data_IF_324218087511
#
_entry.id   IF_324218087511
#
_cell.length_a   1.000
_cell.length_b   1.000
_cell.length_c   1.000
_cell.angle_alpha   90.00
_cell.angle_beta   90.00
_cell.angle_gamma   90.00
#
_symmetry.space_group_name_H-M   'P 1'
#
loop_
_entity.id
_entity.type
_entity.pdbx_description
1 polymer ?
#
# COMPACT_ATOMS: atom_id res chain seq x y z
N UNK A 1 -15.39 -16.77 1.35
CA UNK A 1 -14.79 -15.00 1.98
C UNK A 1 -13.59 -14.75 1.58
N UNK A 2 -13.95 -14.06 1.22
CA UNK A 2 -12.33 -13.07 0.80
C UNK A 2 -11.48 -12.30 1.74
N UNK A 3 -10.57 -12.54 2.88
CA UNK A 3 -10.76 -11.54 3.77
C UNK A 3 -9.30 -10.67 3.38
N UNK A 4 -9.66 -9.36 2.49
CA UNK A 4 -8.76 -8.52 2.13
C UNK A 4 -9.01 -7.75 3.72
N UNK A 5 -7.44 -8.41 4.78
CA UNK A 5 -7.10 -7.80 5.37
C UNK A 5 -6.05 -6.40 4.73
N UNK A 6 -6.48 -5.29 5.10
CA UNK A 6 -5.69 -4.10 4.73
C UNK A 6 -4.15 -4.34 5.54
N UNK A 7 -3.56 -5.13 6.12
CA UNK A 7 -2.09 -5.56 6.86
C UNK A 7 -1.05 -4.83 6.63
N UNK A 8 -1.19 -4.47 5.40
CA UNK A 8 0.69 -3.94 4.87
C UNK A 8 0.39 -2.59 5.60
N UNK A 9 -0.01 -2.12 5.49
CA UNK A 9 0.04 -0.21 6.39
C UNK A 9 -0.02 -0.68 8.53
N UNK A 10 -0.63 -1.18 8.49
CA UNK A 10 -0.94 -1.15 10.41
C UNK A 10 0.50 -1.64 10.68
N UNK A 11 0.86 -2.49 10.01
CA UNK A 11 2.16 -2.91 10.71
C UNK A 11 3.56 -1.84 10.72
N UNK A 12 2.92 -0.44 10.04
CA UNK A 12 4.25 0.36 9.78
C UNK A 12 4.40 1.16 12.19
N UNK A 13 3.26 1.09 12.10
CA UNK A 13 2.94 2.18 13.15
C UNK A 13 2.95 1.42 14.97
N UNK A 14 2.62 0.09 14.88
CA UNK A 14 2.53 -1.23 16.16
C UNK A 14 3.70 -1.87 16.35
N UNK A 15 3.97 -2.43 17.29
CA UNK A 15 4.88 -3.24 17.38
C UNK A 15 4.00 -5.21 16.56
N UNK A 16 4.86 -5.38 15.88
CA UNK A 16 4.24 -6.31 14.64
C UNK A 16 4.53 -7.79 15.49
N UNK A 17 3.46 -8.57 15.04
CA UNK A 17 3.12 -9.95 15.30
C UNK A 17 4.19 -10.65 15.06
N UNK A 18 4.94 -12.02 15.68
CA UNK A 18 6.07 -12.70 15.28
C UNK A 18 6.17 -12.84 13.85
N UNK A 19 4.75 -13.25 13.35
CA UNK A 19 5.08 -13.36 11.72
C UNK A 19 4.11 -12.56 11.42
N UNK A 20 4.81 -11.36 10.72
CA UNK A 20 3.65 -10.24 10.09
C UNK A 20 2.74 -10.86 8.74
N UNK A 21 3.33 -12.09 7.96
CA UNK A 21 2.53 -12.64 6.89
C UNK A 21 2.24 -14.28 7.28
N UNK A 22 1.83 -14.43 7.88
CA UNK A 22 0.41 -16.02 7.72
C UNK A 22 0.62 -16.56 6.36
N UNK A 23 0.72 -18.22 6.61
CA UNK A 23 0.54 -18.51 5.30
C UNK A 23 -0.99 -18.83 4.88
N UNK A 24 -0.84 -18.27 3.33
CA UNK A 24 -2.40 -17.80 3.07
C UNK A 24 -2.54 -16.46 2.22
N UNK A 25 -2.09 -15.55 3.56
CA UNK A 25 -1.59 -14.30 3.49
C UNK A 25 -1.28 -13.98 1.46
N UNK A 26 -2.23 -12.91 1.33
CA UNK A 26 -2.39 -12.15 -0.21
C UNK A 26 -1.32 -11.04 -0.41
N UNK A 27 -0.69 -10.91 -0.82
CA UNK A 27 0.60 -9.98 -1.14
C UNK A 27 0.82 -9.35 -2.69
N UNK A 28 1.57 -8.44 -2.97
CA UNK A 28 2.02 -7.94 -4.20
C UNK A 28 3.71 -7.96 -4.41
N UNK A 29 4.15 -8.13 -4.76
CA UNK A 29 5.70 -8.17 -5.25
C UNK A 29 6.01 -7.47 -6.73
N UNK A 30 7.03 -6.73 -6.40
CA UNK A 30 7.96 -6.13 -7.90
C UNK A 30 8.29 -7.53 -8.60
N UNK A 31 7.77 -8.00 -9.90
CA UNK A 31 8.92 -8.87 -10.85
C UNK A 31 10.63 -8.07 -10.83
N UNK A 32 11.15 -8.68 -11.96
CA UNK A 32 12.41 -8.02 -12.03
C UNK A 32 12.36 -7.35 -13.31
N UNK A 33 10.89 -7.75 -14.57
CA UNK A 33 10.75 -7.17 -15.11
C UNK A 33 10.12 -5.92 -15.05
N UNK A 34 9.95 -5.67 -14.03
CA UNK A 34 9.61 -3.67 -13.45
C UNK A 34 7.70 -4.59 -13.61
N UNK A 35 6.95 -5.23 -13.63
CA UNK A 35 5.51 -5.37 -13.28
C UNK A 35 5.41 -5.85 -11.91
N UNK A 36 3.68 -5.93 -11.75
CA UNK A 36 3.29 -5.53 -10.57
C UNK A 36 2.68 -7.29 -10.74
N UNK A 37 3.15 -8.26 -9.57
CA UNK A 37 2.24 -9.47 -9.33
C UNK A 37 1.23 -9.82 -8.35
N UNK A 38 0.54 -10.16 -8.09
CA UNK A 38 -0.16 -10.85 -7.11
C UNK A 38 0.27 -11.88 -6.50
N UNK A 39 0.88 -12.81 -5.53
CA UNK A 39 1.14 -13.76 -4.92
C UNK A 39 0.02 -14.00 -3.42
N UNK A 40 0.48 -15.72 -3.12
CA UNK A 40 -0.01 -15.55 -1.69
C UNK A 40 1.00 -16.83 -1.27
N UNK A 41 1.29 -16.17 0.38
CA UNK A 41 2.69 -16.56 1.15
C UNK A 41 2.47 -17.57 1.66
N UNK A 42 3.32 -18.93 1.68
CA UNK A 42 3.11 -20.11 1.26
C UNK A 42 4.31 -20.57 2.90
N UNK A 43 5.80 -19.84 2.96
CA UNK A 43 6.06 -19.98 4.05
C UNK A 43 6.92 -18.81 4.23
N UNK A 44 6.96 -18.84 5.37
CA UNK A 44 8.36 -17.35 6.19
C UNK A 44 9.51 -17.84 6.54
N UNK A 45 10.38 -17.27 6.39
CA UNK A 45 11.91 -17.85 6.97
C UNK A 45 12.84 -16.70 7.45
N UNK A 46 13.97 -16.78 7.99
CA UNK A 46 14.81 -15.21 8.15
C UNK A 46 15.84 -15.75 7.98
N UNK A 47 16.67 -14.41 7.60
CA UNK A 47 18.29 -14.17 7.40
C UNK A 47 18.71 -13.95 9.12
N UNK A 48 20.11 -14.65 8.73
CA UNK A 48 20.90 -14.37 10.59
C UNK A 48 21.59 -12.98 10.66
N UNK A 49 21.13 -11.88 9.74
CA UNK A 49 20.70 -10.47 10.19
C UNK A 49 19.30 -10.50 10.51
N UNK A 50 18.22 -11.28 10.75
CA UNK A 50 16.85 -11.06 11.25
C UNK A 50 15.80 -11.03 10.10
N UNK A 51 16.15 -10.44 9.35
CA UNK A 51 15.42 -10.11 8.42
C UNK A 51 14.56 -11.30 7.61
N UNK A 52 13.13 -10.90 7.73
CA UNK A 52 12.01 -12.25 7.00
C UNK A 52 12.31 -12.30 5.49
N UNK A 53 12.35 -13.77 5.31
CA UNK A 53 12.19 -14.29 3.91
C UNK A 53 10.47 -14.83 4.14
N UNK A 54 10.28 -14.30 2.78
CA UNK A 54 8.95 -14.50 2.39
C UNK A 54 8.53 -15.66 1.25
N UNK A 55 8.05 -16.95 1.42
CA UNK A 55 8.38 -17.45 -0.03
C UNK A 55 6.76 -17.91 -0.29
N UNK A 56 6.39 -17.06 -1.43
CA UNK A 56 5.06 -16.66 -2.32
C UNK A 56 5.20 -17.73 -3.19
N UNK A 57 3.39 -17.68 -3.85
CA UNK A 57 3.20 -18.72 -5.10
C UNK A 57 2.76 -17.55 -5.61
N UNK A 58 2.99 -16.99 -6.84
CA UNK A 58 2.15 -16.25 -7.69
C UNK A 58 1.07 -16.77 -7.92
N UNK A 59 0.21 -15.99 -8.66
CA UNK A 59 -1.09 -16.29 -9.41
C UNK A 59 -0.89 -17.21 -10.71
N UNK A 60 0.27 -17.12 -11.26
CA UNK A 60 1.23 -17.95 -12.40
C UNK A 60 1.55 -19.70 -11.83
N UNK A 61 1.48 -19.62 -10.38
CA UNK A 61 1.94 -20.71 -9.68
C UNK A 61 3.14 -20.91 -9.71
N UNK A 62 3.78 -20.04 -9.65
CA UNK A 62 5.69 -19.92 -9.62
C UNK A 62 5.77 -19.73 -8.02
N UNK A 63 6.86 -20.05 -7.70
CA UNK A 63 7.60 -20.42 -5.98
C UNK A 63 8.43 -19.24 -6.09
N UNK A 64 8.62 -18.23 -5.64
CA UNK A 64 9.48 -17.44 -5.28
C UNK A 64 9.93 -16.75 -4.04
N UNK A 65 11.26 -16.83 -3.93
CA UNK A 65 11.53 -16.91 -2.50
C UNK A 65 12.29 -15.28 -2.06
N UNK A 66 11.91 -14.26 -1.44
CA UNK A 66 11.98 -12.74 -1.12
C UNK A 66 12.53 -12.59 0.20
N UNK A 67 13.51 -11.87 0.56
CA UNK A 67 13.61 -10.69 1.63
C UNK A 67 12.54 -9.50 2.01
N UNK A 68 11.80 -9.29 2.53
CA UNK A 68 10.78 -7.88 3.48
C UNK A 68 11.96 -7.30 3.86
N UNK A 69 11.53 -6.45 3.45
CA UNK A 69 12.16 -4.42 3.36
C UNK A 69 11.21 -3.87 4.52
N UNK A 70 9.94 -4.17 5.10
CA UNK A 70 9.12 -3.47 5.71
C UNK A 70 9.94 -2.81 7.16
N UNK A 71 10.79 -3.90 7.48
CA UNK A 71 11.70 -3.28 9.06
C UNK A 71 12.68 -2.40 8.31
N UNK A 72 13.29 -2.37 7.19
CA UNK A 72 14.20 -1.26 6.48
C UNK A 72 13.28 -0.06 6.61
N UNK A 73 12.08 -0.10 6.00
CA UNK A 73 11.14 0.98 5.74
C UNK A 73 10.58 1.71 6.85
N UNK A 74 10.38 0.97 7.96
CA UNK A 74 10.00 1.60 9.07
C UNK A 74 11.25 1.98 9.91
N UNK A 75 12.16 1.54 9.99
CA UNK A 75 13.28 2.32 10.25
C UNK A 75 13.86 3.62 9.68
N UNK A 76 13.71 3.59 8.50
CA UNK A 76 14.08 4.36 7.72
C UNK A 76 12.91 5.47 7.93
N UNK A 77 11.85 5.46 8.09
CA UNK A 77 10.41 6.55 8.13
C UNK A 77 10.53 7.00 9.27
N UNK A 78 10.68 5.94 10.42
CA UNK A 78 11.08 6.77 11.96
C UNK A 78 12.11 7.90 12.07
N UNK A 79 13.49 7.46 11.54
CA UNK A 79 14.20 8.31 11.19
C UNK A 79 14.66 9.70 10.83
N UNK A 80 13.36 9.54 9.41
CA UNK A 80 12.56 11.17 8.79
C UNK A 80 12.17 12.01 9.77
N UNK A 81 11.40 11.55 10.88
CA UNK A 81 10.07 12.09 11.73
C UNK A 81 10.78 11.98 12.78
N UNK A 82 12.18 11.32 13.27
CA UNK A 82 12.23 11.83 14.38
C UNK A 82 14.26 12.16 14.30
N UNK A 83 15.02 13.09 14.86
CA UNK A 83 16.20 13.05 14.80
C UNK A 83 17.07 12.15 15.53
N UNK A 84 16.47 12.02 16.49
CA UNK A 84 17.58 11.19 17.53
C UNK A 84 17.39 9.88 17.34
N UNK A 85 16.61 9.15 15.91
CA UNK A 85 16.59 8.05 15.18
C UNK A 85 18.24 7.86 14.88
N UNK A 86 18.56 7.36 14.50
CA UNK A 86 19.72 6.85 13.43
C UNK A 86 18.90 6.26 11.92
N UNK A 87 19.52 6.71 11.23
CA UNK A 87 19.29 6.36 9.63
C UNK A 87 19.69 4.92 9.82
N UNK A 88 18.92 3.79 9.47
CA UNK A 88 19.55 2.48 9.66
C UNK A 88 20.35 2.19 8.38
N UNK A 89 21.10 1.46 8.10
CA UNK A 89 22.20 0.94 7.57
C UNK A 89 20.77 0.02 6.55
N UNK A 90 21.36 -0.15 5.02
CA UNK A 90 20.97 -0.54 4.29
C UNK A 90 20.68 -2.51 4.67
N UNK A 91 20.57 -2.92 4.50
CA UNK A 91 20.56 -4.69 4.20
C UNK A 91 21.49 -4.98 3.74
N UNK A 92 22.78 -5.78 4.04
CA UNK A 92 23.72 -6.33 3.15
C UNK A 92 23.71 -6.45 1.78
N UNK A 93 22.58 -7.49 1.88
CA UNK A 93 22.15 -8.15 0.24
C UNK A 93 21.28 -7.51 -0.45
N UNK A 94 21.24 -6.07 -0.25
CA UNK A 94 20.40 -4.98 -0.92
C UNK A 94 21.64 -3.97 -1.72
N UNK A 95 21.85 -4.45 -3.30
CA UNK A 95 22.20 -4.01 -3.98
C UNK A 95 22.19 -2.93 -4.02
N UNK A 96 23.19 -1.71 -4.30
CA UNK A 96 23.46 0.25 -4.51
C UNK A 96 22.11 0.13 -5.56
N UNK A 97 22.16 -0.41 -6.51
CA UNK A 97 21.15 -0.44 -7.58
C UNK A 97 19.31 -0.06 -6.88
N UNK A 98 19.24 -1.24 -6.16
CA UNK A 98 17.70 -1.35 -5.60
C UNK A 98 17.83 -0.69 -4.50
N UNK A 99 18.79 -0.46 -3.68
CA UNK A 99 18.70 1.31 -2.31
C UNK A 99 18.49 2.18 -2.77
N UNK A 100 19.11 2.55 -4.30
CA UNK A 100 18.42 3.72 -4.49
C UNK A 100 16.77 4.33 -5.07
N UNK A 101 16.34 2.59 -5.69
CA UNK A 101 14.83 2.18 -6.04
C UNK A 101 13.96 2.82 -4.59
N UNK A 102 14.36 1.97 -3.64
CA UNK A 102 13.86 2.13 -2.30
C UNK A 102 14.14 3.11 -1.65
N UNK A 103 15.19 3.92 -1.71
CA UNK A 103 14.96 5.13 -1.01
C UNK A 103 13.88 6.34 -1.78
N UNK A 104 13.82 6.19 -3.51
CA UNK A 104 12.37 6.80 -3.60
C UNK A 104 11.35 7.07 -3.28
N UNK A 105 10.72 5.54 -2.94
CA UNK A 105 9.92 4.70 -2.64
C UNK A 105 9.48 5.02 -1.11
N UNK A 106 10.59 5.31 0.13
CA UNK A 106 10.52 5.48 0.87
C UNK A 106 9.98 7.06 1.20
N UNK A 107 10.61 8.12 -0.07
CA UNK A 107 10.72 9.12 0.33
C UNK A 107 9.41 9.65 -0.45
N UNK A 108 9.01 8.99 -1.31
CA UNK A 108 7.36 9.12 -1.60
C UNK A 108 6.16 8.83 -0.73
N UNK A 109 6.90 7.63 0.18
CA UNK A 109 5.55 7.29 1.29
C UNK A 109 5.77 8.22 2.09
N UNK A 110 7.01 9.15 2.38
CA UNK A 110 6.88 10.24 3.12
C UNK A 110 6.00 11.66 2.92
N UNK A 111 6.42 11.87 1.04
CA UNK A 111 5.55 12.94 0.64
C UNK A 111 3.96 12.78 0.94
N UNK A 112 3.85 11.88 0.83
CA UNK A 112 2.58 11.35 0.44
C UNK A 112 2.04 11.51 1.53
N UNK A 113 2.07 11.01 3.24
CA UNK A 113 2.00 11.65 4.07
C UNK A 113 1.72 12.01 4.89
N UNK A 114 2.64 13.42 4.07
CA UNK A 114 2.36 14.74 3.91
C UNK A 114 1.07 15.48 3.53
N UNK A 115 1.32 15.06 2.39
CA UNK A 115 0.05 15.51 1.48
C UNK A 115 -1.56 14.65 1.39
N UNK A 116 -2.16 14.92 2.05
CA UNK A 116 -3.71 14.57 2.97
C UNK A 116 -5.23 15.05 2.36
N UNK A 117 -5.76 14.45 1.67
CA UNK A 117 -6.96 15.10 1.45
C UNK A 117 -8.22 13.94 2.16
N UNK A 118 -9.09 14.83 2.41
CA UNK A 118 -9.90 14.08 3.57
C UNK A 118 -11.77 13.97 2.85
N UNK A 119 -12.19 13.21 3.23
CA UNK A 119 -13.65 13.09 2.87
C UNK A 119 -14.32 13.49 3.81
N UNK A 120 -16.21 13.82 3.92
CA UNK A 120 -16.62 14.17 4.47
C UNK A 120 -17.36 13.09 5.06
N UNK A 121 -17.27 11.79 5.06
CA UNK A 121 -17.81 10.62 5.30
C UNK A 121 -17.06 10.04 5.86
N UNK A 122 -17.79 8.39 6.69
CA UNK A 122 -16.77 7.64 7.01
C UNK A 122 -17.19 6.26 6.25
N UNK A 123 -15.69 5.51 6.16
CA UNK A 123 -15.98 4.09 5.35
C UNK A 123 -16.63 3.23 6.15
N UNK A 124 -17.35 3.22 7.35
CA UNK A 124 -17.57 2.48 8.13
C UNK A 124 -19.47 2.32 7.49
N UNK A 125 -20.08 3.54 7.78
CA UNK A 125 -20.78 4.18 7.44
C UNK A 125 -21.32 3.89 5.85
N UNK A 126 -20.34 4.27 4.84
CA UNK A 126 -20.49 3.46 3.29
C UNK A 126 -20.52 2.09 3.12
N UNK A 127 -19.20 1.42 4.37
CA UNK A 127 -19.56 -0.32 4.12
C UNK A 127 -21.21 -0.86 4.74
N UNK A 128 -21.60 -0.05 5.46
CA UNK A 128 -22.60 -0.64 5.98
C UNK A 128 -23.82 -0.49 5.63
N UNK A 129 -23.73 0.69 4.72
CA UNK A 129 -24.74 0.93 3.14
C UNK A 129 -24.64 -0.29 2.16
N UNK A 130 -23.52 -0.48 2.13
CA UNK A 130 -23.57 -1.17 0.56
C UNK A 130 -24.15 -2.59 1.23
N UNK A 131 -25.06 -2.79 -0.33
CA UNK A 131 -25.97 -3.91 -0.17
C UNK A 131 -24.76 -5.44 -0.60
N UNK A 132 -25.32 -6.70 0.23
CA UNK A 132 -24.49 -7.80 0.11
C UNK A 132 -24.04 -8.41 -0.96
N UNK A 133 -24.63 -7.71 -2.21
CA UNK A 133 -24.66 -7.99 -3.62
C UNK A 133 -24.29 -7.02 -4.29
N UNK A 134 -22.88 -6.48 -4.42
CA UNK A 134 -22.42 -5.32 -4.86
C UNK A 134 -22.23 -5.71 -6.69
N UNK A 135 -22.67 -5.30 -7.61
CA UNK A 135 -22.83 -5.46 -9.18
C UNK A 135 -23.02 -3.68 -9.75
N UNK A 136 -22.51 -2.74 -8.99
CA UNK A 136 -22.47 -1.47 -9.39
C UNK A 136 -23.89 -1.27 -10.63
N UNK A 137 -25.12 -2.09 -10.27
CA UNK A 137 -25.72 -2.30 -11.49
C UNK A 137 -27.40 -1.87 -11.06
N UNK A 138 -27.65 -1.34 -9.67
CA UNK A 138 -28.65 -1.04 -8.82
C UNK A 138 -28.55 0.41 -8.80
N UNK A 139 -29.05 0.91 -9.90
CA UNK A 139 -29.36 2.50 -9.95
C UNK A 139 -29.59 3.84 -8.91
N UNK A 140 -30.66 3.35 -8.05
CA UNK A 140 -31.25 3.40 -6.80
C UNK A 140 -29.82 3.65 -5.83
N UNK A 141 -29.69 2.55 -5.48
CA UNK A 141 -28.53 2.58 -4.43
C UNK A 141 -27.47 3.35 -4.80
N UNK A 142 -26.79 3.13 -6.10
CA UNK A 142 -25.43 4.07 -6.29
C UNK A 142 -26.00 5.32 -6.62
N UNK A 143 -26.88 5.87 -6.47
CA UNK A 143 -27.31 7.51 -6.55
C UNK A 143 -27.69 7.72 -4.80
N UNK A 144 -28.31 6.55 -4.24
CA UNK A 144 -28.27 6.75 -2.51
C UNK A 144 -26.72 7.22 -2.03
N UNK A 145 -26.16 5.86 -2.33
CA UNK A 145 -24.45 6.25 -1.64
C UNK A 145 -24.00 6.96 -2.41
N UNK A 146 -24.11 8.04 -4.01
CA UNK A 146 -23.34 8.87 -4.11
C UNK A 146 -23.82 10.51 -3.32
N UNK A 147 -24.89 10.68 -2.95
CA UNK A 147 -25.47 11.29 -2.40
C UNK A 147 -24.90 11.72 -1.01
N UNK A 148 -24.88 10.26 -0.25
CA UNK A 148 -24.80 9.92 1.42
C UNK A 148 -23.09 10.34 1.84
N UNK A 149 -22.56 9.72 0.71
CA UNK A 149 -21.02 9.56 0.18
C UNK A 149 -20.24 10.16 -1.05
N UNK A 150 -20.20 11.78 -1.27
CA UNK A 150 -19.65 12.52 -2.15
C UNK A 150 -18.48 11.97 -2.59
N UNK A 151 -17.74 12.01 -3.76
CA UNK A 151 -16.35 12.09 -3.85
C UNK A 151 -15.92 13.26 -3.17
N UNK A 152 -14.59 13.55 -3.32
CA UNK A 152 -13.54 14.70 -2.83
C UNK A 152 -13.95 15.91 -3.50
N UNK A 153 -14.21 15.61 -4.75
CA UNK A 153 -14.08 16.56 -6.04
C UNK A 153 -15.76 16.43 -6.25
N UNK A 154 -16.19 17.63 -6.01
CA UNK A 154 -17.65 17.55 -7.11
C UNK A 154 -17.70 17.68 -8.64
N UNK A 155 -18.24 16.72 -8.90
CA UNK A 155 -18.23 16.44 -10.58
C UNK A 155 -18.93 17.83 -11.37
N UNK A 156 -19.02 18.18 -10.80
CA UNK A 156 -20.39 19.65 -11.06
C UNK A 156 -19.59 20.74 -11.61
N UNK A 157 -18.74 20.81 -12.52
CA UNK A 157 -18.05 22.36 -13.34
C UNK A 157 -16.99 22.96 -12.57
N UNK A 158 -16.68 22.10 -11.43
CA UNK A 158 -15.04 22.17 -11.11
C UNK A 158 -14.46 21.03 -11.76
N UNK A 159 -12.94 21.75 -12.71
CA UNK A 159 -12.06 21.16 -12.87
C UNK A 159 -11.35 20.09 -11.68
N UNK A 160 -11.82 18.63 -11.92
CA UNK A 160 -10.73 17.61 -10.79
C UNK A 160 -9.12 17.99 -11.23
N UNK A 161 -8.64 18.22 -9.92
CA UNK A 161 -7.96 18.48 -9.48
C UNK A 161 -6.78 17.61 -10.42
N UNK A 162 -5.68 17.81 -11.17
CA UNK A 162 -4.60 16.69 -11.85
C UNK A 162 -3.69 16.42 -10.46
N UNK A 163 -3.71 15.49 -9.96
CA UNK A 163 -2.57 15.36 -8.65
C UNK A 163 -1.43 14.47 -9.66
N UNK A 164 -0.22 15.10 -9.67
CA UNK A 164 0.78 15.08 -9.86
C UNK A 164 1.97 14.78 -8.96
N UNK A 165 1.93 14.85 -7.30
CA UNK A 165 2.42 14.38 -6.58
C UNK A 165 1.81 13.53 -5.33
N UNK A 166 2.74 12.40 -5.02
CA UNK A 166 2.21 11.55 -3.57
C UNK A 166 1.36 12.26 -3.37
N UNK A 167 0.08 11.09 -2.30
CA UNK A 167 -0.67 11.95 -1.83
C UNK A 167 -1.58 10.71 -1.11
N UNK A 168 -2.59 10.93 -0.27
CA UNK A 168 -3.38 9.76 0.26
C UNK A 168 -4.58 10.30 0.87
N UNK A 169 -5.75 10.05 0.60
CA UNK A 169 -6.85 9.88 0.78
C UNK A 169 -6.94 9.69 2.65
N UNK A 170 -8.50 9.85 2.81
CA UNK A 170 -8.57 9.62 4.31
C UNK A 170 -10.27 9.46 4.60
N UNK A 171 -10.67 8.69 5.38
CA UNK A 171 -12.24 9.46 5.77
C UNK A 171 -12.00 10.49 6.78
N UNK A 172 -12.60 10.84 7.25
CA UNK A 172 -13.10 11.95 8.01
C UNK A 172 -12.64 11.55 9.72
N UNK A 173 -12.51 9.93 10.31
CA UNK A 173 -11.69 9.41 11.12
C UNK A 173 -10.30 9.24 10.84
N UNK A 174 -10.09 9.35 10.05
CA UNK A 174 -8.41 9.07 9.22
C UNK A 174 -8.11 7.67 8.61
N UNK A 175 -8.90 7.12 8.84
CA UNK A 175 -9.28 6.02 8.02
C UNK A 175 -8.33 5.98 6.75
N UNK A 176 -7.06 5.23 6.00
CA UNK A 176 -7.18 5.32 4.68
C UNK A 176 -7.91 4.64 3.78
N UNK A 177 -8.04 5.56 2.75
CA UNK A 177 -9.12 5.06 1.83
C UNK A 177 -7.83 5.09 0.72
N UNK A 178 -7.14 6.09 0.12
CA UNK A 178 -6.40 5.26 -0.90
C UNK A 178 -5.14 6.06 -0.78
N UNK A 179 -4.12 5.70 -1.34
CA UNK A 179 -2.52 6.00 -1.78
C UNK A 179 -2.44 6.32 -2.91
N UNK A 180 -2.23 7.47 -3.70
CA UNK A 180 -1.68 7.79 -4.48
C UNK A 180 -0.11 8.27 -4.38
N UNK A 181 0.50 7.08 -5.74
CA UNK A 181 1.91 7.48 -5.68
C UNK A 181 2.32 7.24 -6.80
N UNK A 182 2.21 8.76 -7.95
CA UNK A 182 2.83 8.84 -9.17
C UNK A 182 3.74 8.49 -9.24
N UNK A 183 4.24 7.69 -10.88
CA UNK A 183 5.76 7.54 -11.43
C UNK A 183 6.33 6.38 -10.58
N UNK A 184 5.97 5.91 -9.38
CA UNK A 184 6.70 4.65 -8.24
C UNK A 184 7.69 3.63 -9.33
N UNK A 185 6.42 3.60 -10.34
CA UNK A 185 7.12 2.49 -11.70
C UNK A 185 8.03 3.29 -12.68
N UNK A 186 9.00 2.66 -13.04
CA UNK A 186 9.26 3.31 -14.52
C UNK A 186 8.95 2.82 -15.34
N UNK A 187 8.36 4.08 -16.64
CA UNK A 187 7.83 4.11 -18.01
C UNK A 187 8.67 2.71 -19.19
N UNK A 188 9.13 1.91 -18.55
CA UNK A 188 9.28 0.99 -19.09
C UNK A 188 8.23 0.10 -18.82
N UNK A 189 7.55 0.36 -18.83
CA UNK A 189 5.80 -0.89 -18.87
C UNK A 189 4.45 -0.02 -20.02
N UNK A 190 5.11 1.72 -20.07
CA UNK A 190 3.88 1.61 -21.59
C UNK A 190 4.22 1.63 -22.48
N UNK A 191 4.90 -0.13 -23.30
CA UNK A 191 4.92 -0.50 -24.72
C UNK A 191 4.33 -2.21 -24.18
N UNK A 192 2.83 -2.20 -23.88
CA UNK A 192 2.31 -3.44 -24.60
C UNK A 192 0.74 -2.99 -25.12
#
# INVERSE_FOLDING_TARGET
>A
MNNFTPMTIWSLLGIPPPNPYPKGTRVWYNMSSGGLMFATVDSTGRLPDGTILLTIIDDDGERVTLPDLARYFRGRLRSLHSPSVPRPAPPPWLEPEAQASVERVINMLEEAFKSSYTTTWDVRDYAADLSPRQSGSNEELEKKLLARFPPIYETAGSDIPYLDQPCHITDWQGHILLWYFPEMFSEQLRVL
#
